data_IF_567619489548
#
_entry.id   IF_567619489548
#
_cell.length_a   1.000
_cell.length_b   1.000
_cell.length_c   1.000
_cell.angle_alpha   90.00
_cell.angle_beta   90.00
_cell.angle_gamma   90.00
#
_symmetry.space_group_name_H-M   'P 1'
#
loop_
_entity.id
_entity.type
_entity.pdbx_description
1 polymer ?
#
# COMPACT_ATOMS: atom_id res chain seq x y z
N UNK A 1 -2.18 -47.83 21.58
CA UNK A 1 -1.53 -48.13 20.37
C UNK A 1 -2.53 -47.75 19.22
N UNK A 2 -3.23 -48.65 19.67
CA UNK A 2 -4.28 -49.49 18.66
C UNK A 2 -5.39 -48.41 18.31
N UNK A 3 -5.53 -47.43 18.98
CA UNK A 3 -7.24 -46.31 18.98
C UNK A 3 -6.55 -45.31 17.43
N UNK A 4 -5.28 -44.78 17.73
CA UNK A 4 -4.69 -44.00 16.80
C UNK A 4 -5.08 -44.64 15.72
N UNK A 5 -4.40 -45.55 15.12
CA UNK A 5 -3.90 -46.61 14.26
C UNK A 5 -5.26 -46.78 13.53
N UNK A 6 -6.13 -47.00 14.41
CA UNK A 6 -7.80 -47.22 13.61
C UNK A 6 -8.44 -46.34 12.91
N UNK A 7 -8.00 -44.84 13.61
CA UNK A 7 -8.87 -43.64 13.17
C UNK A 7 -7.78 -43.27 11.86
N UNK A 8 -6.34 -43.32 11.92
CA UNK A 8 -5.78 -43.13 10.56
C UNK A 8 -5.76 -44.07 9.88
N UNK A 9 -6.21 -45.25 9.67
CA UNK A 9 -6.64 -46.31 8.88
C UNK A 9 -8.03 -45.90 8.40
N UNK A 10 -8.69 -45.44 9.12
CA UNK A 10 -9.93 -45.02 8.41
C UNK A 10 -11.23 -45.79 8.62
N UNK A 11 -10.99 -46.73 10.01
CA UNK A 11 -11.93 -47.65 9.60
C UNK A 11 -13.30 -47.11 10.49
N UNK A 12 -13.23 -45.57 10.55
CA UNK A 12 -14.38 -44.79 11.07
C UNK A 12 -15.55 -44.88 9.34
N UNK A 13 -14.65 -44.82 8.50
CA UNK A 13 -15.60 -44.86 7.42
C UNK A 13 -16.04 -45.80 6.66
N UNK A 14 -15.74 -47.14 7.42
CA UNK A 14 -16.27 -48.50 6.98
C UNK A 14 -17.18 -49.54 7.72
N UNK A 15 -16.64 -48.59 8.92
CA UNK A 15 -18.14 -49.30 10.34
C UNK A 15 -19.33 -48.96 9.97
N UNK A 16 -20.24 -49.72 10.35
CA UNK A 16 -21.52 -49.96 10.11
C UNK A 16 -22.64 -48.74 9.34
N UNK A 17 -22.64 -47.40 9.81
CA UNK A 17 -22.74 -46.38 9.99
C UNK A 17 -22.72 -45.42 8.61
N UNK A 18 -22.29 -46.08 7.62
CA UNK A 18 -20.93 -45.53 6.49
C UNK A 18 -21.39 -44.22 5.80
N UNK A 19 -23.08 -44.29 5.65
CA UNK A 19 -23.93 -42.89 5.42
C UNK A 19 -23.32 -41.61 5.97
N UNK A 20 -23.48 -41.39 7.22
CA UNK A 20 -23.12 -40.75 7.86
C UNK A 20 -21.74 -39.89 8.58
N UNK A 21 -20.77 -40.85 7.93
CA UNK A 21 -19.44 -40.92 7.77
C UNK A 21 -18.99 -40.11 6.71
N UNK A 22 -19.68 -40.72 5.54
CA UNK A 22 -19.25 -40.30 3.81
C UNK A 22 -19.40 -38.50 4.04
N UNK A 23 -20.42 -37.68 4.81
CA UNK A 23 -20.67 -36.74 4.70
C UNK A 23 -19.52 -36.19 5.15
N UNK A 24 -18.88 -36.27 6.49
CA UNK A 24 -17.78 -35.85 6.63
C UNK A 24 -16.60 -35.23 6.07
N UNK A 25 -16.37 -36.45 5.24
CA UNK A 25 -15.32 -36.59 3.98
C UNK A 25 -15.82 -35.56 2.97
N UNK A 26 -17.31 -35.17 2.58
CA UNK A 26 -17.39 -34.35 1.78
C UNK A 26 -17.19 -33.04 1.79
N UNK A 27 -17.65 -32.71 3.42
CA UNK A 27 -17.63 -31.60 4.13
C UNK A 27 -16.04 -31.40 4.41
N UNK A 28 -14.73 -31.89 4.09
CA UNK A 28 -13.31 -31.67 4.19
C UNK A 28 -13.29 -31.00 3.08
N UNK A 29 -13.42 -31.96 2.08
CA UNK A 29 -13.67 -31.62 0.06
C UNK A 29 -13.65 -30.29 0.26
N UNK A 30 -14.67 -29.78 0.34
CA UNK A 30 -15.58 -29.06 0.04
C UNK A 30 -15.19 -27.29 1.33
N UNK A 31 -14.50 -27.79 2.11
CA UNK A 31 -13.37 -26.78 3.07
C UNK A 31 -12.13 -27.11 2.64
N UNK A 32 -11.50 -27.72 1.81
CA UNK A 32 -10.40 -27.99 0.62
C UNK A 32 -10.22 -26.59 0.00
N UNK A 33 -11.58 -26.86 -0.90
CA UNK A 33 -12.00 -26.18 -2.43
C UNK A 33 -12.03 -24.47 -1.81
N UNK A 34 -12.64 -24.37 -0.86
CA UNK A 34 -12.88 -23.01 -0.49
C UNK A 34 -11.67 -22.47 -0.06
N UNK A 35 -11.08 -22.76 0.72
CA UNK A 35 -9.12 -22.74 1.20
C UNK A 35 -8.53 -22.44 -0.21
N UNK A 36 -8.57 -23.33 -1.26
CA UNK A 36 -7.58 -22.87 -2.39
C UNK A 36 -8.44 -21.84 -3.06
N UNK A 37 -9.74 -21.69 -3.19
CA UNK A 37 -10.36 -20.70 -4.07
C UNK A 37 -10.42 -19.12 -2.91
N UNK A 38 -10.13 -19.42 -1.98
CA UNK A 38 -9.90 -17.97 -0.92
C UNK A 38 -7.97 -17.84 -0.88
N UNK A 39 -7.89 -18.51 -1.11
CA UNK A 39 -5.59 -18.62 -1.18
C UNK A 39 -5.92 -17.71 -2.20
N UNK A 40 -6.41 -18.49 -3.70
CA UNK A 40 -5.90 -17.38 -4.47
C UNK A 40 -6.83 -16.07 -5.08
N UNK A 41 -7.52 -15.57 -4.31
CA UNK A 41 -8.35 -14.23 -3.91
C UNK A 41 -7.54 -12.92 -3.13
N UNK A 42 -6.98 -13.60 -2.03
CA UNK A 42 -5.85 -13.12 -1.67
C UNK A 42 -4.38 -12.93 -1.96
N UNK A 43 -3.93 -14.06 -3.02
CA UNK A 43 -3.19 -13.22 -3.64
C UNK A 43 -3.36 -12.23 -4.30
N UNK A 44 -4.04 -12.32 -5.39
CA UNK A 44 -4.71 -11.16 -6.44
C UNK A 44 -4.43 -9.76 -5.24
N UNK A 45 -4.75 -9.64 -3.95
CA UNK A 45 -4.96 -8.45 -3.61
C UNK A 45 -3.64 -7.95 -3.24
N UNK A 46 -2.69 -9.10 -2.72
CA UNK A 46 -1.48 -8.79 -2.37
C UNK A 46 -1.01 -7.67 -3.27
N UNK A 47 -0.83 -8.74 -4.57
CA UNK A 47 -0.41 -7.94 -5.95
C UNK A 47 -0.67 -6.41 -6.18
N UNK A 48 -2.37 -6.44 -6.21
CA UNK A 48 -2.71 -5.14 -6.15
C UNK A 48 -2.46 -4.36 -4.57
N UNK A 49 -1.99 -4.39 -3.82
CA UNK A 49 -1.98 -3.95 -2.93
C UNK A 49 -0.23 -3.28 -3.17
N UNK A 50 0.92 -4.21 -3.53
CA UNK A 50 2.14 -3.36 -4.22
C UNK A 50 2.43 -2.85 -5.02
N UNK A 51 1.47 -2.90 -6.13
CA UNK A 51 1.44 -1.83 -7.03
C UNK A 51 0.71 -0.41 -6.41
N UNK A 52 -0.33 -0.19 -5.08
CA UNK A 52 -0.33 0.47 -4.73
C UNK A 52 0.92 1.39 -4.00
N UNK A 53 1.50 0.49 -3.21
CA UNK A 53 2.16 0.90 -2.44
C UNK A 53 3.75 1.85 -2.96
N UNK A 54 4.00 1.23 -4.63
CA UNK A 54 4.26 1.66 -5.26
C UNK A 54 4.52 2.86 -5.79
N UNK A 55 2.92 3.09 -6.36
CA UNK A 55 1.88 4.66 -6.76
C UNK A 55 2.68 5.44 -5.83
N UNK A 56 2.37 5.14 -4.35
CA UNK A 56 2.76 6.18 -2.96
C UNK A 56 3.89 6.45 -2.88
N UNK A 57 5.08 5.47 -3.17
CA UNK A 57 6.37 6.04 -3.17
C UNK A 57 6.86 6.87 -4.23
N UNK A 58 5.98 6.48 -5.87
CA UNK A 58 6.54 7.37 -6.42
C UNK A 58 5.79 8.90 -6.33
N UNK A 59 4.43 8.88 -5.70
CA UNK A 59 3.98 10.51 -5.50
C UNK A 59 4.40 10.94 -4.49
N UNK A 60 4.88 10.56 -3.43
CA UNK A 60 6.20 11.08 -2.22
C UNK A 60 7.14 11.63 -2.94
N UNK A 61 7.68 10.52 -3.73
CA UNK A 61 8.76 11.40 -4.38
C UNK A 61 8.78 12.38 -4.94
N UNK A 62 7.61 12.59 -5.95
CA UNK A 62 7.37 13.83 -7.22
C UNK A 62 6.96 15.28 -5.67
N UNK A 63 5.95 14.84 -4.77
CA UNK A 63 5.81 15.99 -3.95
C UNK A 63 7.27 16.72 -3.12
N UNK A 64 8.31 15.79 -3.09
CA UNK A 64 9.10 16.34 -2.62
C UNK A 64 10.22 17.11 -3.41
N UNK A 65 10.26 16.42 -5.09
CA UNK A 65 10.95 17.08 -5.89
C UNK A 65 10.27 18.65 -6.24
N UNK A 66 8.79 18.81 -6.39
CA UNK A 66 7.97 19.69 -6.28
C UNK A 66 7.79 20.66 -5.44
N UNK A 67 8.29 20.67 -4.25
CA UNK A 67 8.27 20.94 -2.86
C UNK A 67 9.93 22.35 -2.87
N UNK A 68 11.18 20.94 -2.97
CA UNK A 68 12.38 21.30 -3.89
C UNK A 68 12.50 23.01 -4.74
N UNK A 69 11.37 22.18 -6.13
CA UNK A 69 11.16 23.08 -6.99
C UNK A 69 10.86 24.57 -6.53
N UNK A 70 9.46 24.52 -5.68
CA UNK A 70 9.51 25.60 -5.18
C UNK A 70 10.09 26.51 -4.26
N UNK A 71 10.76 25.48 -3.26
CA UNK A 71 11.95 26.35 -2.71
C UNK A 71 12.92 26.92 -3.30
N UNK A 72 13.37 26.69 -4.51
CA UNK A 72 14.22 27.20 -5.36
C UNK A 72 13.69 28.42 -6.30
N UNK A 73 12.75 28.22 -6.47
CA UNK A 73 11.97 29.73 -6.98
C UNK A 73 11.89 30.88 -6.09
N UNK A 74 11.49 30.47 -4.98
CA UNK A 74 11.23 31.66 -3.82
C UNK A 74 12.56 31.96 -3.38
N UNK A 75 13.95 30.96 -3.60
CA UNK A 75 15.31 31.79 -3.00
C UNK A 75 15.29 33.34 -3.63
N UNK A 76 15.65 33.96 -2.67
CA UNK A 76 15.89 35.31 -2.96
C UNK A 76 17.02 35.92 -3.46
N UNK A 77 17.74 34.67 -3.58
CA UNK A 77 19.09 35.04 -4.76
C UNK A 77 18.46 34.58 -6.69
N UNK A 78 17.92 34.15 -6.24
CA UNK A 78 16.66 33.27 -7.83
C UNK A 78 16.15 34.37 -8.21
N UNK A 79 15.26 35.20 -7.32
CA UNK A 79 14.15 36.43 -7.32
C UNK A 79 15.12 37.69 -7.74
N UNK A 80 15.93 37.77 -7.25
CA UNK A 80 17.18 39.12 -7.64
C UNK A 80 17.68 38.99 -8.97
N UNK A 81 18.20 37.67 -9.28
CA UNK A 81 18.57 37.28 -10.56
C UNK A 81 17.47 37.27 -11.68
N UNK A 82 16.17 37.19 -11.56
CA UNK A 82 14.93 37.30 -12.68
C UNK A 82 14.50 38.23 -12.32
N UNK A 83 14.62 39.69 -11.18
CA UNK A 83 14.43 41.02 -11.06
C UNK A 83 14.80 41.54 -11.88
N UNK A 84 16.23 41.52 -11.68
CA UNK A 84 17.89 41.81 -12.61
C UNK A 84 17.32 42.11 -13.80
N UNK A 85 16.91 40.93 -14.48
CA UNK A 85 16.40 40.84 -16.08
C UNK A 85 15.37 41.69 -16.41
N UNK A 86 14.59 42.62 -15.81
CA UNK A 86 13.68 43.17 -15.71
C UNK A 86 13.94 44.83 -15.63
N UNK A 87 15.20 44.88 -15.51
CA UNK A 87 16.16 46.14 -14.92
C UNK A 87 15.38 46.54 -13.70
N UNK A 88 15.02 45.64 -12.66
CA UNK A 88 14.28 46.41 -10.87
C UNK A 88 16.09 45.81 -10.15
N UNK A 89 16.09 46.98 -9.36
CA UNK A 89 17.35 46.69 -9.01
C UNK A 89 17.33 46.64 -7.28
N UNK A 90 17.45 45.74 -6.24
CA UNK A 90 17.89 45.28 -5.06
C UNK A 90 17.89 46.55 -4.24
N UNK A 91 17.61 47.33 -3.38
CA UNK A 91 17.65 48.69 -2.76
C UNK A 91 17.96 47.76 -1.44
N UNK A 92 19.88 47.91 -0.97
CA UNK A 92 19.87 47.54 0.03
C UNK A 92 19.91 48.37 1.33
N UNK A 93 19.21 49.35 1.26
CA UNK A 93 18.96 50.36 2.10
C UNK A 93 17.16 50.21 2.73
N UNK A 94 16.58 49.92 3.85
CA UNK A 94 15.49 49.52 4.56
C UNK A 94 14.78 51.06 4.11
N UNK A 95 12.77 50.63 3.49
CA UNK A 95 12.24 51.48 2.90
C UNK A 95 12.08 52.63 4.48
N UNK A 96 11.82 53.60 4.63
CA UNK A 96 11.51 54.88 5.47
C UNK A 96 10.22 54.59 5.30
N UNK A 97 9.36 54.15 6.38
CA UNK A 97 7.89 53.87 6.25
C UNK A 97 7.39 55.42 6.42
N UNK A 98 6.89 55.87 5.44
CA UNK A 98 5.96 57.29 5.32
C UNK A 98 4.55 57.30 5.93
N UNK A 99 4.75 57.90 7.50
CA UNK A 99 3.40 58.21 8.00
C UNK A 99 2.50 59.31 7.50
N UNK A 100 1.77 59.46 6.78
CA UNK A 100 0.76 60.46 6.41
C UNK A 100 0.15 60.23 7.73
N UNK A 101 -0.16 62.12 7.91
CA UNK A 101 -0.89 62.35 9.12
C UNK A 101 -2.25 63.14 8.66
#
# INVERSE_FOLDING_TARGET
MSLINKILLGNFLIEKNIFKNWKLVVYLFIMAIVMIFSSHLVDKKIIKISDLENEISYLESKYVENRKKVMELKMHSNVISEMKKIGLKSYNIPPKKILVD
#
